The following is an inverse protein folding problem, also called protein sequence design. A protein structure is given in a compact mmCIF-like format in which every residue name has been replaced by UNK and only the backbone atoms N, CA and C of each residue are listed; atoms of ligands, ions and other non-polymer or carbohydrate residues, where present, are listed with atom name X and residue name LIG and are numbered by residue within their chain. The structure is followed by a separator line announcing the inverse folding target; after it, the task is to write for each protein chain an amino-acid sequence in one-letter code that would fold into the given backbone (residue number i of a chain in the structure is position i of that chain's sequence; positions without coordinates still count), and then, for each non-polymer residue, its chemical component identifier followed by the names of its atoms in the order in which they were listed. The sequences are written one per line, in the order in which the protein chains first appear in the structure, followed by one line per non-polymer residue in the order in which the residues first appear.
data_IF_508176913315
#
_entry.id   IF_508176913315
#
_cell.length_a   1.000
_cell.length_b   1.000
_cell.length_c   1.000
_cell.angle_alpha   90.00
_cell.angle_beta   90.00
_cell.angle_gamma   90.00
#
_symmetry.space_group_name_H-M   'P 1'
#
loop_
_entity.id
_entity.type
_entity.pdbx_description
1 polymer ?
#
# COMPACT_ATOMS: atom_id res chain seq x y z
N UNK A 1 -10.19 20.15 7.69
CA UNK A 1 -11.16 19.29 8.04
C UNK A 1 -10.30 17.93 7.41
N UNK A 2 -10.59 16.95 8.30
CA UNK A 2 -10.13 15.73 8.16
C UNK A 2 -10.83 15.01 7.16
N UNK A 3 -10.03 14.70 5.94
CA UNK A 3 -10.41 13.83 4.58
C UNK A 3 -9.98 12.15 4.94
N UNK A 4 -11.17 11.69 4.78
CA UNK A 4 -11.21 9.85 4.85
C UNK A 4 -11.40 9.51 3.31
N UNK A 5 -10.30 8.16 3.78
CA UNK A 5 -10.86 7.55 2.24
C UNK A 5 -10.69 6.00 2.61
N UNK A 6 -10.95 5.15 1.33
CA UNK A 6 -11.09 4.04 1.79
C UNK A 6 -9.77 2.96 0.88
N UNK A 7 -8.89 2.05 1.65
CA UNK A 7 -8.39 1.79 0.90
C UNK A 7 -8.75 0.81 -0.29
N UNK A 8 -8.28 0.48 -1.58
CA UNK A 8 -8.79 0.11 -2.85
C UNK A 8 -7.96 -1.46 -2.84
N UNK A 9 -8.05 -2.16 -3.48
CA UNK A 9 -7.53 -3.52 -4.11
C UNK A 9 -5.71 -3.11 -4.50
N UNK A 10 -5.16 -3.76 -4.22
CA UNK A 10 -4.07 -3.51 -4.31
C UNK A 10 -2.98 -2.13 -3.84
N UNK A 11 -3.22 -1.47 -3.25
CA UNK A 11 -3.10 -0.40 -2.35
C UNK A 11 -2.41 -0.57 -0.94
N UNK A 12 -1.02 0.04 -0.92
CA UNK A 12 -0.53 -0.01 0.36
C UNK A 12 -1.11 1.31 1.73
N UNK A 13 -0.37 1.80 2.62
CA UNK A 13 -0.32 2.89 3.42
C UNK A 13 -0.42 3.74 2.06
N UNK A 14 1.05 3.84 1.98
CA UNK A 14 1.43 5.09 1.12
C UNK A 14 1.10 5.23 -0.29
N UNK A 15 0.32 4.89 -0.98
CA UNK A 15 0.22 4.84 -2.10
C UNK A 15 -1.92 5.43 -1.95
N UNK A 16 -2.00 4.86 -0.47
CA UNK A 16 -3.68 5.68 -0.10
C UNK A 16 -3.15 7.05 0.19
N UNK A 17 -2.37 7.58 0.78
CA UNK A 17 -1.84 9.03 1.34
C UNK A 17 -1.68 9.53 0.39
N UNK A 18 -0.56 9.17 -0.31
CA UNK A 18 0.15 10.62 -1.68
C UNK A 18 -0.98 10.73 -2.39
N UNK A 19 -1.66 9.49 -2.91
CA UNK A 19 -2.98 9.53 -3.71
C UNK A 19 -3.61 10.84 -3.41
N UNK A 20 -4.15 11.45 -2.41
CA UNK A 20 -5.01 12.08 -1.83
C UNK A 20 -4.57 13.27 -1.15
N UNK A 21 -3.09 13.55 -0.57
CA UNK A 21 -2.45 14.25 0.39
C UNK A 21 -1.77 15.31 -1.15
N UNK A 22 -0.86 14.29 -1.97
CA UNK A 22 0.16 14.96 -2.77
C UNK A 22 1.85 14.95 -2.51
N UNK A 23 1.67 14.42 -1.26
CA UNK A 23 2.69 15.11 -0.65
C UNK A 23 3.23 13.61 0.53
N UNK A 24 4.65 13.01 0.56
CA UNK A 24 5.29 12.20 1.59
C UNK A 24 5.16 12.65 2.89
N UNK A 25 5.18 13.79 3.39
CA UNK A 25 4.74 14.69 4.53
C UNK A 25 3.65 13.98 5.42
N UNK A 26 2.91 14.30 4.39
CA UNK A 26 1.40 13.77 5.14
C UNK A 26 1.79 12.19 5.15
N UNK A 27 1.91 11.33 4.98
CA UNK A 27 2.02 10.05 5.43
C UNK A 27 2.80 9.97 6.47
N UNK A 28 3.56 10.38 6.88
CA UNK A 28 3.95 10.17 8.41
C UNK A 28 3.11 10.58 9.50
N UNK A 29 2.46 12.11 8.72
CA UNK A 29 1.43 12.78 9.92
C UNK A 29 0.04 11.77 10.18
N UNK A 30 -0.41 11.01 8.99
CA UNK A 30 -0.75 10.64 9.09
C UNK A 30 -1.12 8.59 9.26
N UNK A 31 -0.19 8.67 9.72
CA UNK A 31 0.61 7.07 10.55
C UNK A 31 0.46 7.26 11.94
N UNK A 32 0.65 8.60 12.37
CA UNK A 32 0.53 9.07 14.18
C UNK A 32 -0.84 9.18 14.43
N UNK A 33 -1.82 9.92 13.49
CA UNK A 33 -3.17 10.23 13.36
C UNK A 33 -3.95 9.07 13.38
N UNK A 34 -3.28 8.01 12.80
CA UNK A 34 -4.45 6.84 12.84
C UNK A 34 -3.81 5.36 13.54
N UNK A 35 -2.86 5.75 14.27
CA UNK A 35 -1.69 4.52 14.66
C UNK A 35 -1.36 3.79 14.30
N UNK A 36 -0.89 3.84 13.28
CA UNK A 36 -1.02 2.75 12.28
C UNK A 36 0.51 2.63 11.55
N UNK A 37 1.52 1.74 11.37
CA UNK A 37 2.86 1.52 11.03
C UNK A 37 2.35 1.93 9.35
N UNK A 38 3.82 2.42 8.86
CA UNK A 38 3.75 2.37 7.72
C UNK A 38 3.84 1.34 6.80
N UNK A 39 4.12 0.54 7.26
CA UNK A 39 4.45 -1.41 6.08
C UNK A 39 2.96 -1.74 6.83
N UNK A 40 1.84 -1.27 7.57
CA UNK A 40 1.27 -2.41 8.15
C UNK A 40 0.33 -2.93 6.56
N UNK A 41 0.10 -4.03 6.93
CA UNK A 41 -0.88 -4.69 5.59
C UNK A 41 -2.80 -3.98 6.10
N UNK A 42 -3.20 -3.10 5.47
CA UNK A 42 -4.45 -2.60 5.58
C UNK A 42 -5.31 -3.41 4.57
N UNK A 43 -6.71 -4.19 5.88
CA UNK A 43 -7.49 -4.59 4.77
C UNK A 43 -8.07 -3.37 4.00
N UNK A 44 -9.30 -4.15 2.62
CA UNK A 44 -9.54 -3.43 1.52
C UNK A 44 -10.69 -2.44 2.69
N UNK A 45 -11.23 -1.41 2.04
CA UNK A 45 -12.07 -0.68 2.81
C UNK A 45 -12.11 0.19 4.01
N UNK A 46 -11.12 -0.28 4.72
CA UNK A 46 -10.23 0.52 5.65
C UNK A 46 -10.02 2.09 5.18
N UNK A 47 -10.90 2.72 6.56
CA UNK A 47 -10.91 4.43 6.21
C UNK A 47 -10.00 4.54 7.10
N UNK A 48 -8.84 5.48 6.31
CA UNK A 48 -7.64 6.31 6.76
C UNK A 48 -7.52 7.20 7.44
N UNK A 49 -7.98 8.07 7.93
CA UNK A 49 -7.46 9.35 8.15
C UNK A 49 -6.59 10.44 7.89
N UNK A 50 -6.95 11.36 6.67
CA UNK A 50 -5.63 12.12 6.88
C UNK A 50 -5.59 14.00 6.91
N UNK A 51 -5.18 14.60 7.18
CA UNK A 51 -5.27 16.18 7.41
C UNK A 51 -5.80 17.10 6.33
N UNK A 52 -4.81 17.12 5.47
CA UNK A 52 -5.01 17.85 4.26
C UNK A 52 -4.32 17.30 2.86
N UNK A 53 -4.47 18.07 1.78
CA UNK A 53 -3.93 18.26 0.51
C UNK A 53 -2.72 19.24 1.06
N UNK A 54 -1.74 18.53 0.68
CA UNK A 54 -0.61 19.54 0.55
C UNK A 54 0.07 20.07 -1.06
N UNK A 55 -0.29 19.03 -2.04
CA UNK A 55 0.16 19.54 -3.17
C UNK A 55 -1.07 18.49 -4.26
N UNK A 56 -2.02 20.23 -4.96
CA UNK A 56 -2.92 19.63 -5.50
C UNK A 56 -2.46 19.20 -6.64
N UNK A 57 -1.58 19.47 -7.34
CA UNK A 57 -1.42 19.10 -9.06
C UNK A 57 -0.59 16.85 -8.60
N UNK A 58 -0.33 16.88 -7.59
CA UNK A 58 0.34 15.24 -7.08
C UNK A 58 -0.84 14.82 -7.10
N UNK A 59 -2.19 15.72 -6.45
CA UNK A 59 -3.34 14.82 -6.26
C UNK A 59 -4.08 14.84 -7.76
N UNK A 60 -4.09 15.71 -8.58
CA UNK A 60 -4.46 15.73 -10.04
C UNK A 60 -3.92 14.87 -10.79
N UNK A 61 -2.33 14.00 -10.75
CA UNK A 61 -2.24 13.06 -11.17
C UNK A 61 -2.85 11.93 -11.39
N UNK A 62 -3.26 11.61 -10.30
CA UNK A 62 -4.01 10.29 -9.82
C UNK A 62 -5.54 10.55 -9.86
N UNK A 63 -6.19 9.74 -11.35
CA UNK A 63 -7.62 9.31 -11.48
C UNK A 63 -8.29 8.05 -11.04
N UNK A 64 -9.26 7.83 -11.68
CA UNK A 64 -10.05 6.29 -11.43
C UNK A 64 -9.05 5.44 -12.06
N UNK A 65 -8.18 5.60 -13.38
CA UNK A 65 -7.63 4.85 -14.14
C UNK A 65 -6.32 4.41 -13.76
N UNK A 66 -5.59 5.57 -12.82
CA UNK A 66 -3.76 5.51 -12.82
C UNK A 66 -3.81 5.30 -11.21
N UNK A 67 -4.39 4.69 -10.03
CA UNK A 67 -4.31 4.74 -8.80
C UNK A 67 -3.43 3.90 -8.70
N UNK A 68 -2.07 4.46 -7.63
CA UNK A 68 -0.90 3.50 -7.16
C UNK A 68 -1.40 3.08 -6.91
N UNK A 69 -0.97 1.30 -6.97
CA UNK A 69 -1.47 -0.27 -6.35
C UNK A 69 0.07 -0.74 -6.29
N UNK A 70 0.59 -0.63 -5.06
CA UNK A 70 1.98 -1.18 -4.74
C UNK A 70 2.03 -1.93 -3.78
N UNK A 71 0.90 -2.65 -3.16
CA UNK A 71 1.25 -3.43 -2.12
C UNK A 71 1.48 -4.97 -3.24
N UNK A 72 2.20 -5.52 -2.56
CA UNK A 72 2.46 -7.15 -2.83
C UNK A 72 1.41 -7.45 -2.69
N UNK A 73 1.19 -8.31 -3.58
CA UNK A 73 0.41 -9.85 -3.97
C UNK A 73 0.72 -10.93 -3.35
N UNK A 74 -0.11 -11.33 -2.44
CA UNK A 74 0.84 -12.57 -2.57
C UNK A 74 -0.17 -13.10 -3.28
N UNK A 75 -0.05 -13.34 -4.37
CA UNK A 75 -0.20 -14.29 -5.76
C UNK A 75 -0.07 -15.83 -5.19
N UNK A 76 -0.56 -16.27 -4.19
CA UNK A 76 -0.47 -17.81 -4.16
C UNK A 76 -0.35 -18.43 -5.55
N UNK A 77 0.49 -18.08 -6.07
CA UNK A 77 1.18 -18.69 -7.45
C UNK A 77 1.28 -20.34 -6.61
N UNK A 78 0.44 -20.97 -7.63
CA UNK A 78 1.00 -22.99 -7.56
C UNK A 78 2.32 -23.44 -7.60
N UNK A 79 3.24 -23.06 -6.44
CA UNK A 79 4.62 -23.00 -6.90
C UNK A 79 4.78 -24.73 -6.97
N UNK A 80 4.19 -25.49 -6.69
CA UNK A 80 3.90 -26.79 -6.44
C UNK A 80 4.30 -27.62 -7.81
N UNK A 81 4.05 -27.02 -9.03
CA UNK A 81 4.82 -27.71 -9.95
C UNK A 81 5.83 -27.15 -10.82
N UNK A 82 6.61 -25.80 -9.90
CA UNK A 82 7.96 -25.19 -10.30
C UNK A 82 9.29 -25.79 -9.36
N UNK A 83 9.69 -26.16 -10.28
CA UNK A 83 11.28 -26.79 -9.76
C UNK A 83 12.72 -26.06 -10.31
N UNK A 84 13.48 -25.79 -9.09
CA UNK A 84 14.88 -25.58 -9.18
C UNK A 84 15.14 -23.66 -8.60
N UNK A 85 16.66 -23.47 -8.58
CA UNK A 85 16.92 -22.40 -7.97
C UNK A 85 16.35 -20.84 -8.11
N UNK A 86 15.34 -20.88 -9.58
CA UNK A 86 14.60 -19.04 -9.56
C UNK A 86 12.90 -19.31 -9.04
N UNK A 87 12.21 -20.46 -8.86
CA UNK A 87 11.86 -20.58 -7.42
C UNK A 87 11.42 -21.12 -6.17
N UNK A 88 12.54 -21.45 -5.44
CA UNK A 88 12.93 -20.93 -4.20
C UNK A 88 12.74 -20.05 -3.44
N UNK A 89 11.24 -19.79 -2.87
CA UNK A 89 11.45 -18.89 -1.90
C UNK A 89 12.27 -19.37 -0.50
N UNK A 90 13.15 -18.35 -0.02
CA UNK A 90 13.57 -18.41 0.85
C UNK A 90 12.85 -18.68 2.38
N UNK A 91 13.14 -19.32 3.21
CA UNK A 91 12.46 -19.61 4.54
C UNK A 91 10.95 -20.29 4.11
N UNK A 92 10.57 -20.13 2.97
CA UNK A 92 8.77 -21.61 2.83
C UNK A 92 9.32 -22.24 2.12
N UNK A 93 9.64 -22.56 0.79
CA UNK A 93 9.85 -23.61 0.15
C UNK A 93 11.57 -24.15 0.20
N UNK A 94 12.13 -23.02 0.69
CA UNK A 94 13.86 -23.59 0.59
C UNK A 94 14.29 -23.08 1.94
N UNK A 95 14.78 -23.97 2.90
CA UNK A 95 14.87 -23.95 4.30
C UNK A 95 16.38 -24.10 4.55
N UNK A 96 16.99 -22.53 4.52
CA UNK A 96 18.50 -23.39 5.65
C UNK A 96 18.59 -23.18 6.97
N UNK A 97 19.03 -24.72 6.96
CA UNK A 97 19.25 -24.92 8.99
C UNK A 97 20.47 -25.38 8.83
#
# INVERSE_FOLDING_TARGET
MQNTNKKQQGQNFLDLIIQQSGSFDEVINAAVLNDMSLTDNIAIGTEIKNKNIQDEDNVNLFNQNNKPATALRNTDEDLSSQDGIGYWIIEETFIVS
#
